data_IF_769829230963
#
_entry.id   IF_769829230963
#
_cell.length_a   1.000
_cell.length_b   1.000
_cell.length_c   1.000
_cell.angle_alpha   90.00
_cell.angle_beta   90.00
_cell.angle_gamma   90.00
#
_symmetry.space_group_name_H-M   'P 1'
#
loop_
_entity.id
_entity.type
_entity.pdbx_description
1 polymer ?
#
# COMPACT_ATOMS: atom_id res chain seq x y z
N UNK A 1 15.40 32.94 -8.22
CA UNK A 1 15.83 32.26 -9.22
C UNK A 1 14.90 32.68 -10.58
N UNK A 2 15.41 32.57 -11.70
CA UNK A 2 14.99 32.90 -13.27
C UNK A 2 13.69 31.57 -13.63
N UNK A 3 12.47 32.09 -13.73
CA UNK A 3 11.75 31.00 -14.25
C UNK A 3 12.17 30.66 -16.31
N UNK A 4 12.78 29.27 -16.08
CA UNK A 4 12.93 29.20 -17.53
C UNK A 4 12.14 28.82 -18.35
N UNK A 5 11.23 27.78 -18.14
CA UNK A 5 9.85 27.47 -18.63
C UNK A 5 8.86 26.55 -18.18
N UNK A 6 7.90 26.61 -19.11
CA UNK A 6 6.59 25.63 -18.61
C UNK A 6 6.58 24.37 -19.61
N UNK A 7 6.64 23.35 -18.52
CA UNK A 7 6.09 22.03 -19.54
C UNK A 7 5.15 21.49 -19.22
N UNK A 8 4.10 20.91 -20.22
CA UNK A 8 3.62 20.12 -20.43
C UNK A 8 3.59 18.78 -19.68
N UNK A 9 4.62 18.61 -19.29
CA UNK A 9 4.84 17.16 -18.64
C UNK A 9 5.39 16.72 -17.00
N UNK A 10 5.05 17.00 -15.82
CA UNK A 10 5.89 17.27 -14.53
C UNK A 10 6.89 16.01 -14.81
N UNK A 11 7.12 14.69 -15.51
CA UNK A 11 7.96 13.55 -15.95
C UNK A 11 9.30 14.04 -17.03
N UNK A 12 8.68 15.14 -17.36
CA UNK A 12 10.11 15.25 -18.65
C UNK A 12 10.66 16.74 -17.91
N UNK A 13 10.08 17.58 -17.15
CA UNK A 13 10.50 18.37 -16.56
C UNK A 13 11.21 17.99 -14.97
N UNK A 14 11.22 16.56 -14.41
CA UNK A 14 11.77 16.04 -13.74
C UNK A 14 12.96 15.03 -14.16
N UNK A 15 13.03 14.94 -15.78
CA UNK A 15 14.29 14.40 -15.97
C UNK A 15 15.28 15.21 -16.47
N UNK A 16 14.81 16.19 -16.92
CA UNK A 16 15.73 17.78 -17.04
C UNK A 16 16.81 18.52 -15.96
N UNK A 17 15.71 18.29 -14.88
CA UNK A 17 16.40 19.05 -13.50
C UNK A 17 17.32 17.85 -13.10
N UNK A 18 16.77 16.94 -13.27
CA UNK A 18 18.06 15.28 -12.72
C UNK A 18 19.28 15.67 -13.87
N UNK A 19 18.96 15.53 -14.96
CA UNK A 19 20.35 16.01 -15.93
C UNK A 19 20.87 17.39 -15.40
N UNK A 20 19.95 18.72 -14.99
CA UNK A 20 20.89 19.98 -14.90
C UNK A 20 22.03 19.45 -13.70
N UNK A 21 21.20 18.71 -12.26
CA UNK A 21 21.65 18.00 -11.39
C UNK A 21 23.14 17.45 -11.72
N UNK A 22 23.13 16.64 -12.62
CA UNK A 22 24.35 15.87 -12.73
C UNK A 22 25.21 16.57 -13.10
N UNK A 23 25.08 18.33 -13.77
CA UNK A 23 26.48 18.91 -14.12
C UNK A 23 26.38 19.57 -13.20
N UNK A 24 26.05 19.55 -11.97
CA UNK A 24 25.54 21.19 -11.11
C UNK A 24 25.28 22.24 -11.23
N UNK A 25 24.30 22.18 -12.07
CA UNK A 25 23.58 23.20 -11.96
C UNK A 25 22.31 22.97 -11.40
N UNK A 26 21.94 24.36 -10.93
CA UNK A 26 20.58 24.63 -9.85
C UNK A 26 19.20 24.87 -10.41
N UNK A 27 18.69 23.82 -10.91
CA UNK A 27 17.29 23.74 -11.32
C UNK A 27 16.47 23.09 -10.42
N UNK A 28 15.38 23.62 -9.96
CA UNK A 28 14.08 23.38 -9.20
C UNK A 28 12.74 22.82 -10.04
N UNK A 29 11.91 22.64 -9.91
CA UNK A 29 10.61 21.76 -10.60
C UNK A 29 9.50 22.67 -10.05
N UNK A 30 8.72 23.09 -9.71
CA UNK A 30 7.16 23.17 -9.53
C UNK A 30 6.36 22.43 -9.84
N UNK A 31 5.81 21.52 -9.52
CA UNK A 31 4.75 20.53 -10.40
C UNK A 31 3.24 21.30 -9.65
N UNK A 32 2.45 21.45 -10.89
CA UNK A 32 1.06 21.90 -10.17
C UNK A 32 -0.12 20.61 -10.80
N UNK A 33 0.19 19.78 -11.67
CA UNK A 33 -0.37 18.85 -12.31
C UNK A 33 0.50 17.52 -13.18
N UNK A 34 0.45 16.03 -13.16
CA UNK A 34 0.97 15.78 -14.57
C UNK A 34 1.16 16.28 -15.80
N UNK A 35 0.53 17.41 -16.12
CA UNK A 35 0.59 17.75 -17.68
C UNK A 35 0.87 19.46 -17.19
N UNK A 36 1.53 19.99 -15.93
CA UNK A 36 1.78 21.43 -15.84
C UNK A 36 3.09 21.22 -15.11
N UNK A 37 4.00 21.67 -14.96
CA UNK A 37 5.30 21.66 -13.64
C UNK A 37 6.04 22.92 -14.89
N UNK A 38 6.48 24.14 -13.97
CA UNK A 38 7.47 24.88 -13.88
C UNK A 38 8.80 24.82 -13.56
N UNK A 39 9.79 24.66 -14.32
CA UNK A 39 11.31 24.66 -14.18
C UNK A 39 11.66 26.22 -13.82
N UNK A 40 13.09 26.31 -13.19
CA UNK A 40 13.46 27.58 -12.13
C UNK A 40 14.62 27.44 -12.13
N UNK A 41 15.59 28.28 -12.62
CA UNK A 41 17.04 28.00 -12.34
C UNK A 41 17.76 29.40 -11.38
N UNK A 42 19.10 29.36 -11.14
CA UNK A 42 19.58 30.28 -10.09
C UNK A 42 20.39 31.41 -11.05
N UNK A 43 20.78 32.37 -11.24
CA UNK A 43 20.62 33.40 -12.11
C UNK A 43 22.01 33.07 -12.84
N UNK A 44 22.59 32.55 -11.78
CA UNK A 44 24.11 32.02 -12.14
C UNK A 44 24.84 31.19 -13.57
N UNK A 45 23.36 30.15 -13.65
CA UNK A 45 23.00 29.11 -14.47
C UNK A 45 22.28 29.30 -15.52
N UNK A 46 21.83 30.76 -15.75
CA UNK A 46 20.90 30.55 -16.88
C UNK A 46 21.46 30.10 -18.50
N UNK A 47 22.76 30.77 -18.40
CA UNK A 47 22.95 30.95 -19.63
C UNK A 47 23.57 29.67 -20.00
N UNK A 48 24.29 28.91 -18.98
CA UNK A 48 24.19 27.18 -19.32
C UNK A 48 22.92 26.45 -19.32
N UNK A 49 22.23 26.46 -18.49
CA UNK A 49 20.94 25.60 -18.86
C UNK A 49 20.30 26.16 -19.85
N UNK A 50 20.14 27.24 -20.42
CA UNK A 50 19.24 27.53 -21.11
C UNK A 50 18.88 26.90 -22.90
N UNK A 51 20.88 26.89 -23.09
CA UNK A 51 20.76 25.92 -24.74
C UNK A 51 20.67 24.47 -24.37
N UNK A 52 21.06 24.10 -23.37
CA UNK A 52 20.53 22.63 -22.92
C UNK A 52 18.61 22.44 -22.66
N UNK A 53 18.33 22.97 -22.79
CA UNK A 53 16.70 23.01 -22.18
C UNK A 53 15.97 22.81 -23.85
N UNK A 54 16.84 24.01 -24.72
CA UNK A 54 15.92 24.16 -26.15
C UNK A 54 16.77 22.80 -26.96
N UNK A 55 18.07 21.95 -26.64
CA UNK A 55 17.72 20.71 -27.15
C UNK A 55 17.05 19.41 -26.41
N UNK A 56 16.89 19.93 -24.92
CA UNK A 56 16.07 18.83 -24.53
C UNK A 56 14.51 18.70 -25.05
N UNK A 57 14.11 20.51 -25.25
CA UNK A 57 12.44 20.51 -25.73
C UNK A 57 12.48 19.79 -27.38
N UNK A 58 13.51 19.70 -28.21
CA UNK A 58 13.67 19.30 -28.74
C UNK A 58 13.81 17.68 -29.52
N UNK A 59 14.77 17.19 -28.47
CA UNK A 59 15.46 15.94 -28.69
C UNK A 59 15.39 15.36 -26.95
N UNK A 60 14.01 15.26 -26.55
CA UNK A 60 14.21 14.45 -25.08
C UNK A 60 14.20 13.05 -25.02
N UNK A 61 14.51 12.08 -25.74
CA UNK A 61 14.73 11.07 -25.69
C UNK A 61 16.55 10.51 -26.33
N UNK A 62 17.29 11.87 -26.17
CA UNK A 62 18.79 11.90 -25.81
C UNK A 62 19.51 11.01 -24.76
N UNK A 63 20.08 9.77 -24.54
CA UNK A 63 21.10 8.99 -24.08
C UNK A 63 21.21 9.56 -22.40
N UNK A 64 21.88 10.87 -22.66
CA UNK A 64 22.22 11.77 -21.82
C UNK A 64 21.42 12.13 -20.57
N UNK A 65 19.88 12.41 -21.19
CA UNK A 65 18.96 12.88 -20.09
C UNK A 65 18.17 11.30 -19.34
N UNK A 66 18.11 10.25 -19.84
CA UNK A 66 18.06 9.29 -19.83
C UNK A 66 18.64 8.34 -18.44
N UNK A 67 20.18 8.61 -19.10
CA UNK A 67 20.88 7.68 -17.73
C UNK A 67 21.37 8.81 -16.93
N UNK A 68 20.64 10.44 -17.18
CA UNK A 68 21.11 10.89 -15.33
C UNK A 68 19.76 10.95 -14.69
N UNK A 69 18.89 10.79 -15.50
CA UNK A 69 17.41 10.15 -14.43
C UNK A 69 17.57 9.07 -14.13
N UNK A 70 18.10 8.02 -14.53
CA UNK A 70 18.30 6.76 -14.41
C UNK A 70 19.30 6.65 -12.99
N UNK A 71 20.42 7.01 -12.91
CA UNK A 71 21.47 7.27 -12.02
C UNK A 71 20.86 7.98 -10.68
N UNK A 72 20.17 8.59 -10.79
CA UNK A 72 19.49 8.73 -9.70
C UNK A 72 18.07 8.40 -9.03
N UNK A 73 17.61 8.05 -10.25
CA UNK A 73 16.77 6.50 -9.52
C UNK A 73 16.97 5.53 -9.22
N UNK A 74 18.69 5.41 -9.35
CA UNK A 74 19.30 3.99 -8.59
C UNK A 74 19.56 5.17 -7.24
N UNK A 75 19.27 4.06 -6.10
CA UNK A 75 19.55 4.80 -4.47
C UNK A 75 20.89 4.96 -4.98
N UNK A 76 21.28 6.52 -4.14
CA UNK A 76 22.48 6.92 -4.23
C UNK A 76 23.55 6.36 -3.34
N UNK A 77 24.88 5.34 -3.15
CA UNK A 77 25.42 4.26 -3.24
C UNK A 77 26.01 5.53 -1.95
N UNK A 78 24.97 4.95 -0.42
CA UNK A 78 25.10 5.50 0.40
C UNK A 78 26.24 4.72 1.18
N UNK A 79 27.59 5.43 1.24
CA UNK A 79 28.85 5.30 1.85
C UNK A 79 28.24 4.78 3.43
N UNK A 80 27.96 3.94 3.77
CA UNK A 80 27.62 3.73 4.95
C UNK A 80 26.64 3.22 5.82
N UNK A 81 26.51 1.58 5.70
CA UNK A 81 25.74 0.13 6.50
C UNK A 81 24.72 0.63 6.76
N UNK A 82 23.76 0.84 5.35
CA UNK A 82 22.37 1.80 5.72
C UNK A 82 21.45 1.03 4.26
N UNK A 83 21.45 -0.08 3.64
CA UNK A 83 20.72 -0.75 2.96
C UNK A 83 19.02 -1.39 3.89
N UNK A 84 19.80 -2.51 4.55
CA UNK A 84 19.34 -2.99 5.64
C UNK A 84 18.16 -2.07 7.13
N UNK A 85 19.50 -0.84 7.35
CA UNK A 85 18.95 0.04 8.39
C UNK A 85 17.99 1.41 7.44
N UNK A 86 18.01 2.11 6.58
CA UNK A 86 17.07 2.72 5.46
C UNK A 86 15.93 2.11 5.22
N UNK A 87 16.23 0.65 5.00
CA UNK A 87 15.13 -0.04 4.52
C UNK A 87 13.97 -0.30 5.92
N UNK A 88 14.60 -0.86 6.78
CA UNK A 88 13.91 -0.92 8.43
C UNK A 88 13.09 0.94 8.89
N UNK A 89 14.54 1.72 8.71
CA UNK A 89 13.71 3.57 8.89
C UNK A 89 12.35 3.77 7.96
N UNK A 90 12.63 3.25 6.87
CA UNK A 90 10.95 3.99 5.86
C UNK A 90 10.20 2.79 6.63
N UNK A 91 10.56 1.46 6.56
CA UNK A 91 9.18 0.40 7.30
C UNK A 91 8.86 1.12 8.86
N UNK A 92 9.82 1.93 9.41
CA UNK A 92 9.20 2.00 10.83
C UNK A 92 8.22 3.47 10.88
N UNK A 93 8.30 4.48 9.77
CA UNK A 93 8.05 6.00 9.64
C UNK A 93 6.29 5.44 8.79
N UNK A 94 6.23 4.50 8.00
CA UNK A 94 5.29 3.92 7.74
C UNK A 94 4.03 3.42 8.24
N UNK A 95 4.55 2.68 9.43
CA UNK A 95 3.70 2.00 10.19
C UNK A 95 3.36 2.47 11.69
N UNK A 96 2.45 2.51 11.90
CA UNK A 96 1.38 3.10 12.69
C UNK A 96 1.34 1.74 14.22
N UNK A 97 0.87 1.73 15.39
CA UNK A 97 0.54 0.90 16.36
C UNK A 97 -0.01 -0.21 15.91
N UNK A 98 -0.95 0.38 15.11
CA UNK A 98 -2.17 -1.31 14.31
C UNK A 98 -1.92 -2.08 13.90
N UNK A 99 -0.82 -1.40 12.76
CA UNK A 99 -0.08 -2.26 11.70
C UNK A 99 0.67 -3.13 12.76
N UNK A 100 1.32 -2.99 13.63
CA UNK A 100 1.94 -4.17 14.72
C UNK A 100 1.25 -4.78 15.33
N UNK A 101 0.52 -4.01 15.88
CA UNK A 101 -0.93 -4.82 16.82
C UNK A 101 -1.47 -6.15 15.85
N UNK A 102 -1.25 -6.05 14.43
CA UNK A 102 -1.67 -7.01 13.85
C UNK A 102 -0.98 -7.74 13.65
N UNK A 103 0.39 -7.52 13.11
CA UNK A 103 1.39 -8.21 12.44
C UNK A 103 2.00 -9.00 13.28
N UNK A 104 2.36 -8.28 15.01
CA UNK A 104 3.14 -8.96 15.62
C UNK A 104 2.56 -10.40 16.07
N UNK A 105 1.23 -10.30 16.41
CA UNK A 105 0.82 -11.26 16.94
C UNK A 105 0.34 -12.41 15.76
N UNK A 106 -0.37 -11.51 14.79
CA UNK A 106 -0.01 -12.85 13.39
C UNK A 106 1.11 -13.70 13.31
N UNK A 107 2.46 -13.12 13.50
CA UNK A 107 3.72 -14.08 13.10
C UNK A 107 3.53 -14.98 14.50
N UNK A 108 3.53 -14.45 15.35
CA UNK A 108 3.49 -15.16 16.74
C UNK A 108 2.72 -16.40 16.72
N UNK A 109 1.57 -16.46 16.19
CA UNK A 109 0.82 -17.14 15.91
C UNK A 109 1.11 -18.30 14.80
N UNK A 110 1.54 -17.58 13.71
CA UNK A 110 2.19 -18.78 12.90
C UNK A 110 3.00 -19.53 13.11
N UNK A 111 4.54 -19.09 13.90
CA UNK A 111 4.99 -19.39 14.67
C UNK A 111 4.57 -21.05 15.81
N UNK A 112 3.63 -20.54 16.18
CA UNK A 112 2.92 -21.37 17.68
C UNK A 112 2.70 -22.31 16.69
N UNK A 113 1.93 -22.11 15.09
CA UNK A 113 1.14 -23.57 14.16
C UNK A 113 2.03 -24.35 13.79
N UNK A 114 3.43 -23.93 13.49
CA UNK A 114 4.21 -24.73 13.35
C UNK A 114 4.68 -25.93 14.54
N UNK A 115 5.18 -25.76 16.13
CA UNK A 115 4.73 -26.01 16.78
C UNK A 115 3.73 -26.85 17.27
N UNK A 116 2.58 -26.17 17.60
CA UNK A 116 0.89 -26.96 18.24
C UNK A 116 0.12 -27.04 17.44
N UNK A 117 0.13 -27.20 15.84
CA UNK A 117 -0.84 -27.23 15.24
C UNK A 117 -2.19 -27.14 15.42
N UNK A 118 -2.70 -28.33 16.09
CA UNK A 118 -4.03 -28.60 16.32
C UNK A 118 -4.60 -27.65 17.58
N UNK A 119 -3.88 -27.53 18.36
CA UNK A 119 -3.89 -26.94 20.25
C UNK A 119 -4.54 -25.11 19.38
N UNK A 120 -4.03 -24.75 18.56
CA UNK A 120 -3.45 -23.34 18.29
C UNK A 120 -4.60 -22.96 17.26
N UNK A 121 -4.68 -23.97 16.35
CA UNK A 121 -6.21 -24.01 15.28
C UNK A 121 -7.67 -24.01 16.52
N UNK A 122 -7.59 -24.95 17.23
CA UNK A 122 -8.39 -25.42 17.80
C UNK A 122 -9.01 -23.83 18.99
N UNK A 123 -7.92 -23.40 18.99
CA UNK A 123 -8.03 -22.13 20.12
C UNK A 123 -8.45 -20.94 19.27
N UNK A 124 -8.35 -20.85 18.34
CA UNK A 124 -8.74 -19.77 17.49
C UNK A 124 -9.23 -19.68 15.93
N UNK A 125 -9.91 -20.96 15.97
CA UNK A 125 -10.81 -21.07 14.80
C UNK A 125 -12.04 -20.47 15.20
N UNK A 126 -12.90 -20.33 14.37
CA UNK A 126 -14.03 -19.84 13.99
C UNK A 126 -14.87 -20.11 15.38
N UNK A 127 -16.51 -20.03 15.49
CA UNK A 127 -17.41 -21.43 16.33
C UNK A 127 -17.21 -22.15 15.38
N UNK A 128 -17.81 -23.70 15.91
CA UNK A 128 -18.88 -24.52 15.32
C UNK A 128 -19.99 -24.18 15.55
N UNK A 129 -21.11 -24.84 15.05
CA UNK A 129 -22.42 -24.04 14.92
C UNK A 129 -23.43 -23.87 15.96
N UNK A 130 -22.98 -25.19 17.17
CA UNK A 130 -23.43 -25.14 18.47
C UNK A 130 -22.60 -24.77 19.84
N UNK A 131 -21.15 -24.31 19.29
CA UNK A 131 -20.54 -23.40 20.24
C UNK A 131 -20.76 -21.45 20.22
N UNK A 132 -21.53 -21.08 19.41
CA UNK A 132 -22.03 -19.72 19.37
C UNK A 132 -22.00 -18.75 20.84
N UNK A 133 -20.93 -18.22 20.99
CA UNK A 133 -20.93 -17.12 22.02
C UNK A 133 -20.55 -15.87 21.58
N UNK A 134 -22.20 -15.15 22.09
CA UNK A 134 -22.06 -13.60 21.63
C UNK A 134 -21.13 -12.63 21.77
N UNK A 135 -20.31 -13.28 22.89
CA UNK A 135 -19.11 -12.45 23.39
C UNK A 135 -17.61 -12.43 23.10
N UNK A 136 -17.38 -14.06 22.57
CA UNK A 136 -16.04 -14.35 22.14
C UNK A 136 -15.63 -13.71 21.51
N UNK A 137 -13.84 -14.01 21.40
CA UNK A 137 -12.81 -13.79 20.70
C UNK A 137 -12.52 -13.87 19.31
N UNK A 138 -13.60 -15.25 19.15
CA UNK A 138 -13.46 -16.23 18.18
C UNK A 138 -14.13 -15.30 16.80
N UNK A 139 -14.89 -14.25 17.51
CA UNK A 139 -15.17 -13.11 16.23
C UNK A 139 -14.07 -12.52 15.33
N UNK A 140 -12.51 -12.69 15.79
CA UNK A 140 -11.74 -11.57 15.18
C UNK A 140 -10.87 -12.91 15.31
N UNK A 141 -10.09 -13.56 15.72
CA UNK A 141 -8.89 -14.58 15.96
C UNK A 141 -9.07 -15.66 15.00
N UNK A 142 -9.94 -15.58 14.38
CA UNK A 142 -9.14 -16.30 12.55
C UNK A 142 -7.87 -15.36 11.99
N UNK A 143 -8.60 -14.03 11.91
CA UNK A 143 -7.82 -13.70 11.20
C UNK A 143 -6.17 -13.39 11.81
N UNK A 144 -5.96 -14.57 12.86
CA UNK A 144 -4.03 -14.13 12.99
C UNK A 144 -3.94 -15.42 12.33
N UNK A 145 -4.73 -16.86 11.89
CA UNK A 145 -4.38 -17.93 11.29
C UNK A 145 -3.82 -17.48 10.25
N UNK A 146 -2.68 -18.31 10.26
CA UNK A 146 -2.23 -18.12 8.42
C UNK A 146 -1.28 -19.74 8.45
N UNK A 147 -1.72 -20.33 7.37
CA UNK A 147 -1.34 -21.86 6.82
C UNK A 147 -0.45 -21.69 6.03
N UNK A 148 0.15 -20.91 5.58
CA UNK A 148 1.36 -20.74 5.12
C UNK A 148 2.36 -19.80 5.18
N UNK A 149 3.84 -19.86 4.62
CA UNK A 149 4.17 -18.64 5.12
C UNK A 149 4.13 -17.58 3.45
N UNK A 150 3.95 -18.20 2.70
CA UNK A 150 3.67 -17.19 1.48
C UNK A 150 1.99 -16.28 1.79
N UNK A 151 1.00 -17.14 2.36
CA UNK A 151 -0.13 -16.52 2.92
C UNK A 151 0.08 -15.88 3.85
N UNK A 152 0.59 -16.23 5.10
CA UNK A 152 1.09 -14.56 6.22
C UNK A 152 2.20 -13.54 5.54
N UNK A 153 3.15 -13.52 4.45
CA UNK A 153 4.10 -12.83 3.78
C UNK A 153 2.84 -11.91 2.81
N UNK A 154 2.60 -12.25 2.35
CA UNK A 154 1.01 -11.54 1.65
C UNK A 154 0.41 -10.64 1.89
N UNK A 155 -0.04 -11.24 3.05
CA UNK A 155 -1.26 -10.34 4.41
C UNK A 155 -0.24 -9.38 4.94
N UNK A 156 0.68 -9.25 5.59
CA UNK A 156 1.80 -8.54 6.09
C UNK A 156 2.42 -7.73 5.27
N UNK A 157 2.68 -7.88 4.34
CA UNK A 157 2.86 -6.87 3.27
C UNK A 157 1.52 -5.96 2.72
N UNK A 158 0.67 -6.16 1.95
CA UNK A 158 -0.43 -5.44 1.94
C UNK A 158 -0.58 -4.54 2.97
N UNK A 159 -0.46 -5.33 4.22
CA UNK A 159 -1.00 -4.10 5.31
C UNK A 159 -0.16 -3.15 5.89
N UNK A 160 1.28 -3.70 5.51
CA UNK A 160 1.89 -2.50 5.80
C UNK A 160 1.88 -1.62 4.84
N UNK A 161 1.95 -2.37 3.21
CA UNK A 161 1.93 -0.97 2.41
C UNK A 161 0.41 -0.14 2.33
N UNK A 162 -0.23 -0.40 2.49
CA UNK A 162 -1.64 -0.04 2.41
C UNK A 162 -2.56 0.12 3.50
N UNK A 163 -2.20 -0.21 4.72
CA UNK A 163 -2.55 -0.29 6.08
C UNK A 163 -1.94 1.03 6.61
N UNK A 164 -0.73 0.78 6.78
CA UNK A 164 0.62 1.65 7.24
C UNK A 164 0.39 2.70 6.42
N UNK A 165 0.14 2.88 5.31
CA UNK A 165 -0.37 4.41 4.97
C UNK A 165 -1.87 4.97 4.87
N UNK A 166 -2.71 3.93 5.60
CA UNK A 166 -3.91 4.42 6.35
C UNK A 166 -3.64 4.91 7.69
N UNK A 167 -3.24 4.15 8.22
CA UNK A 167 -3.02 4.83 9.48
C UNK A 167 -1.67 5.52 9.81
N UNK A 168 -1.13 6.11 8.88
CA UNK A 168 -0.29 7.38 8.95
C UNK A 168 -0.87 8.31 8.73
N UNK A 169 -1.95 8.19 7.73
CA UNK A 169 -3.16 9.71 7.08
C UNK A 169 -4.26 9.44 7.76
N UNK A 170 -4.86 8.67 8.03
CA UNK A 170 -6.46 8.99 8.40
C UNK A 170 -6.14 8.40 10.16
N UNK A 171 -5.21 8.63 10.66
CA UNK A 171 -4.86 7.26 12.19
C UNK A 171 -5.21 6.44 12.48
N UNK A 172 -4.66 6.31 13.74
CA UNK A 172 -4.74 5.13 14.27
C UNK A 172 -5.84 4.57 14.44
N UNK A 173 -7.35 5.13 14.97
CA UNK A 173 -8.40 4.98 15.14
C UNK A 173 -9.03 4.05 14.01
N UNK A 174 -8.81 5.03 12.54
CA UNK A 174 -9.69 4.93 11.61
C UNK A 174 -9.33 3.10 11.21
N UNK A 175 -7.89 3.09 11.25
CA UNK A 175 -7.63 1.29 10.91
C UNK A 175 -8.58 0.50 11.79
N UNK A 176 -8.04 0.81 13.32
CA UNK A 176 -8.65 -0.13 13.64
C UNK A 176 -10.14 -0.26 13.86
N UNK A 177 -10.69 0.64 13.82
CA UNK A 177 -12.36 0.62 13.29
C UNK A 177 -12.55 -0.39 12.31
N UNK A 178 -11.72 0.23 11.02
CA UNK A 178 -11.89 -0.60 9.73
C UNK A 178 -11.58 -2.62 10.09
N UNK A 179 -10.79 -2.16 10.94
CA UNK A 179 -10.20 -3.81 11.08
C UNK A 179 -11.31 -4.64 12.20
N UNK A 180 -11.78 -3.54 13.03
CA UNK A 180 -12.70 -4.54 13.78
C UNK A 180 -13.94 -4.72 13.00
N UNK A 181 -14.60 -3.95 12.02
CA UNK A 181 -15.88 -3.98 11.70
C UNK A 181 -15.45 -5.43 10.31
N UNK A 182 -14.32 -4.96 9.82
CA UNK A 182 -13.93 -5.64 8.88
C UNK A 182 -13.62 -7.36 8.67
N UNK A 183 -13.02 -7.49 9.77
CA UNK A 183 -12.92 -9.15 10.62
C UNK A 183 -14.10 -9.49 10.97
N UNK A 184 -15.08 -8.51 11.43
CA UNK A 184 -16.34 -9.04 12.17
C UNK A 184 -16.87 -9.51 10.99
N UNK A 185 -17.50 -8.59 9.94
CA UNK A 185 -17.81 -8.80 8.72
C UNK A 185 -17.40 -10.23 8.32
N UNK A 186 -16.17 -10.27 7.54
CA UNK A 186 -15.44 -10.92 6.80
C UNK A 186 -15.66 -12.42 7.50
N UNK A 187 -15.05 -12.86 8.88
CA UNK A 187 -15.47 -13.75 9.15
C UNK A 187 -16.68 -14.40 9.35
N UNK A 188 -17.74 -13.59 9.73
CA UNK A 188 -19.26 -14.01 9.96
C UNK A 188 -19.66 -14.85 8.08
N UNK A 189 -19.25 -13.78 7.23
CA UNK A 189 -19.65 -13.94 5.80
C UNK A 189 -19.30 -15.03 5.64
N UNK A 190 -17.68 -15.75 5.91
CA UNK A 190 -16.90 -16.94 5.56
C UNK A 190 -17.59 -18.20 6.24
N UNK A 191 -17.95 -18.10 7.45
CA UNK A 191 -18.46 -18.66 8.67
C UNK A 191 -19.85 -19.10 7.88
N UNK A 192 -20.71 -18.34 7.46
CA UNK A 192 -22.05 -18.65 7.19
C UNK A 192 -22.59 -19.09 5.66
N UNK A 193 -21.82 -19.25 5.21
CA UNK A 193 -21.54 -19.05 3.68
C UNK A 193 -20.56 -20.65 3.16
N UNK A 194 -19.50 -20.96 4.03
CA UNK A 194 -18.46 -21.88 3.60
C UNK A 194 -18.65 -22.93 5.10
N UNK A 195 -18.50 -21.79 5.93
CA UNK A 195 -18.21 -22.89 7.87
C UNK A 195 -16.90 -22.70 8.31
N UNK A 196 -16.57 -23.46 9.25
CA UNK A 196 -15.89 -22.09 10.54
C UNK A 196 -14.30 -22.86 9.86
N UNK A 197 -13.62 -23.55 9.11
CA UNK A 197 -12.03 -24.00 8.68
C UNK A 197 -11.45 -22.90 8.00
N UNK A 198 -11.43 -21.96 8.50
CA UNK A 198 -10.96 -20.49 7.48
C UNK A 198 -9.51 -19.88 8.59
N UNK A 199 -9.22 -19.22 8.36
CA UNK A 199 -7.95 -18.32 8.64
C UNK A 199 -7.26 -16.91 7.88
N UNK A 200 -6.95 -16.02 7.99
CA UNK A 200 -6.11 -14.87 7.87
C UNK A 200 -6.47 -13.60 7.98
N UNK A 201 -5.51 -12.90 8.08
CA UNK A 201 -5.64 -11.27 7.70
C UNK A 201 -6.58 -10.57 6.45
N UNK A 202 -6.41 -11.65 5.20
CA UNK A 202 -6.92 -11.45 3.71
C UNK A 202 -8.26 -10.81 3.86
N UNK A 203 -9.18 -11.24 4.58
CA UNK A 203 -10.62 -10.33 4.89
C UNK A 203 -10.19 -8.68 5.40
N UNK A 204 -9.79 -8.16 5.95
CA UNK A 204 -9.13 -7.08 6.41
C UNK A 204 -8.18 -6.87 5.78
N UNK A 205 -7.28 -6.83 4.75
CA UNK A 205 -6.80 -6.47 4.12
C UNK A 205 -7.52 -6.23 2.67
N UNK A 206 -8.24 -7.22 1.99
CA UNK A 206 -9.41 -6.76 0.74
C UNK A 206 -9.90 -5.45 1.79
N UNK A 207 -10.43 -5.17 2.83
CA UNK A 207 -10.89 -4.50 3.29
C UNK A 207 -10.59 -3.18 3.59
N UNK A 208 -9.27 -3.41 3.19
CA UNK A 208 -8.43 -1.61 3.18
C UNK A 208 -7.76 -1.47 1.66
N UNK A 209 -7.93 -2.28 0.86
CA UNK A 209 -8.06 -2.44 -0.64
C UNK A 209 -9.29 -1.63 -1.19
N UNK A 210 -10.34 -2.22 -0.89
CA UNK A 210 -11.68 -1.53 -1.28
C UNK A 210 -12.18 -0.37 -0.33
N UNK A 211 -11.51 0.58 0.86
CA UNK A 211 -11.29 1.65 1.41
C UNK A 211 -10.18 2.35 1.08
N UNK A 212 -9.16 2.47 1.06
CA UNK A 212 -8.18 2.77 -0.22
C UNK A 212 -8.62 3.40 -1.63
N UNK A 213 -9.32 2.24 -2.51
CA UNK A 213 -9.90 2.73 -3.80
C UNK A 213 -11.13 3.97 -3.59
N UNK A 214 -12.17 3.93 -3.16
CA UNK A 214 -13.16 4.31 -2.28
C UNK A 214 -13.05 5.64 -2.28
N UNK A 215 -11.80 5.67 -1.62
CA UNK A 215 -11.50 6.89 -0.69
C UNK A 215 -10.97 7.69 -1.66
N UNK A 216 -9.90 6.96 -2.49
CA UNK A 216 -8.80 7.39 -3.49
C UNK A 216 -9.97 8.30 -4.94
N UNK A 217 -10.92 7.79 -5.32
CA UNK A 217 -11.89 8.24 -5.85
C UNK A 217 -12.92 9.33 -5.57
N UNK A 218 -13.06 8.81 -4.42
CA UNK A 218 -13.80 10.46 -3.44
C UNK A 218 -12.74 11.64 -3.31
N UNK A 219 -11.36 11.28 -3.34
CA UNK A 219 -10.50 12.34 -2.45
C UNK A 219 -9.63 12.30 -3.29
N UNK A 220 -9.61 12.69 -5.08
CA UNK A 220 -8.51 12.23 -5.91
C UNK A 220 -6.98 13.07 -5.08
N UNK A 221 -6.97 14.39 -4.90
CA UNK A 221 -6.06 15.38 -4.39
C UNK A 221 -5.21 14.31 -3.11
N UNK A 222 -6.10 13.49 -2.56
CA UNK A 222 -5.17 13.19 -1.28
C UNK A 222 -4.11 11.94 -1.86
N UNK A 223 -3.05 11.49 -0.68
CA UNK A 223 -1.94 10.71 -1.22
C UNK A 223 -2.55 9.09 -1.28
N UNK A 224 -3.34 9.23 -0.51
CA UNK A 224 -3.84 7.23 -0.10
C UNK A 224 -4.85 7.39 -1.40
N UNK A 225 -4.16 6.46 -2.30
CA UNK A 225 -4.68 5.73 -3.61
C UNK A 225 -4.64 4.75 -3.78
N UNK A 226 -5.23 3.69 -4.08
CA UNK A 226 -4.75 2.66 -4.89
C UNK A 226 -4.51 2.56 -6.08
N UNK A 227 -3.22 2.07 -6.67
CA UNK A 227 -2.72 2.13 -8.36
C UNK A 227 -4.06 1.34 -8.88
N UNK A 228 -3.66 1.58 -10.47
CA UNK A 228 -4.73 0.20 -10.86
C UNK A 228 -4.56 -0.98 -11.18
N UNK A 229 -2.90 -1.34 -11.23
CA UNK A 229 -2.32 -2.45 -10.96
C UNK A 229 -3.00 -3.17 -9.81
N UNK A 230 -2.55 -2.63 -8.77
CA UNK A 230 -3.31 -3.00 -7.43
C UNK A 230 -4.13 -3.22 -6.95
N UNK A 231 -5.09 -2.87 -7.81
CA UNK A 231 -6.76 -2.83 -7.88
C UNK A 231 -6.84 -4.34 -8.73
N UNK A 232 -6.60 -4.18 -9.95
CA UNK A 232 -6.67 -5.17 -10.69
C UNK A 232 -5.73 -6.71 -10.34
N UNK A 233 -4.58 -6.57 -9.37
CA UNK A 233 -4.46 -7.78 -8.99
C UNK A 233 -5.04 -8.40 -7.81
N UNK A 234 -5.64 -7.12 -6.76
CA UNK A 234 -6.79 -7.64 -6.08
C UNK A 234 -7.99 -8.59 -6.23
N UNK A 235 -8.64 -7.55 -7.38
CA UNK A 235 -9.57 -8.52 -7.79
C UNK A 235 -9.85 -9.57 -8.90
N UNK A 236 -8.64 -9.41 -9.21
CA UNK A 236 -7.90 -10.86 -9.99
C UNK A 236 -7.90 -12.45 -9.58
N UNK A 237 -7.02 -11.88 -8.03
CA UNK A 237 -6.87 -12.81 -6.76
C UNK A 237 -8.32 -13.98 -6.29
N UNK A 238 -9.14 -12.12 -6.24
CA UNK A 238 -10.45 -12.92 -5.97
C UNK A 238 -11.18 -13.43 -6.84
N UNK A 239 -11.51 -13.17 -8.07
CA UNK A 239 -12.13 -13.63 -8.86
C UNK A 239 -11.41 -15.46 -9.10
N UNK A 240 -10.23 -15.46 -9.21
CA UNK A 240 -9.04 -16.53 -9.64
C UNK A 240 -9.94 -17.60 -7.99
N UNK A 241 -10.13 -17.12 -7.22
CA UNK A 241 -10.18 -17.37 -5.93
C UNK A 241 -11.48 -18.17 -5.93
N UNK A 242 -12.39 -17.89 -6.56
CA UNK A 242 -14.36 -17.77 -6.60
C UNK A 242 -14.00 -18.53 -7.75
N UNK A 243 -12.94 -18.75 -8.79
CA UNK A 243 -12.87 -20.12 -10.36
C UNK A 243 -12.18 -21.11 -9.61
N UNK A 244 -11.98 -21.70 -8.06
CA UNK A 244 -11.02 -22.67 -7.73
C UNK A 244 -9.85 -22.63 -9.08
N UNK A 245 -9.44 -21.59 -9.29
CA UNK A 245 -8.49 -21.94 -10.33
C UNK A 245 -7.17 -21.41 -9.55
N UNK A 246 -6.98 -21.19 -7.88
CA UNK A 246 -5.75 -20.87 -7.47
C UNK A 246 -5.38 -21.99 -6.80
N UNK A 247 -3.96 -22.29 -6.37
CA UNK A 247 -3.42 -23.25 -5.89
C UNK A 247 -3.63 -23.26 -4.36
N UNK A 248 -4.31 -22.85 -3.73
CA UNK A 248 -4.48 -22.94 -2.64
C UNK A 248 -6.43 -22.74 -2.23
N UNK A 249 -6.75 -23.07 -1.15
CA UNK A 249 -7.68 -23.14 -0.80
C UNK A 249 -7.84 -21.29 -0.38
N UNK A 250 -9.34 -20.89 -0.53
CA UNK A 250 -9.02 -18.96 -0.03
C UNK A 250 -10.44 -19.21 0.30
N UNK A 251 -10.18 -18.23 1.31
CA UNK A 251 -11.59 -17.71 2.23
C UNK A 251 -12.21 -16.51 0.87
N UNK A 252 -12.97 -17.21 -0.05
CA UNK A 252 -13.48 -16.03 -0.89
C UNK A 252 -14.13 -15.35 -0.69
N UNK A 253 -15.66 -15.96 0.29
CA UNK A 253 -16.44 -14.82 0.61
C UNK A 253 -15.49 -14.01 1.90
N UNK A 254 -14.74 -14.48 2.77
CA UNK A 254 -14.26 -13.46 3.72
C UNK A 254 -13.50 -12.26 2.61
N UNK A 255 -13.07 -12.28 1.88
CA UNK A 255 -12.32 -11.45 1.00
C UNK A 255 -13.18 -10.74 0.31
N UNK A 256 -14.70 -11.00 -0.58
CA UNK A 256 -15.37 -10.29 -1.12
C UNK A 256 -16.06 -9.46 -0.18
N UNK A 257 -17.02 -9.92 1.00
CA UNK A 257 -17.24 -9.33 2.26
C UNK A 257 -16.39 -8.36 2.76
N UNK A 258 -15.01 -8.31 2.86
CA UNK A 258 -14.30 -7.47 3.32
C UNK A 258 -14.13 -6.01 2.49
N UNK A 259 -13.81 -6.44 0.87
CA UNK A 259 -14.10 -5.19 0.30
C UNK A 259 -14.54 -4.50 0.20
N UNK A 260 -16.23 -4.86 0.12
CA UNK A 260 -17.38 -4.30 0.25
C UNK A 260 -17.81 -3.18 1.02
N UNK A 261 -17.58 -4.02 2.66
CA UNK A 261 -17.26 -3.78 3.49
C UNK A 261 -16.53 -1.84 3.90
N UNK A 262 -14.73 -2.52 3.28
CA UNK A 262 -13.88 -1.42 3.02
C UNK A 262 -14.59 -0.13 2.22
N UNK A 263 -15.07 -0.65 1.25
CA UNK A 263 -15.82 0.21 -0.14
C UNK A 263 -16.69 1.30 1.14
N UNK A 264 -17.96 0.66 1.70
CA UNK A 264 -18.77 1.14 2.65
C UNK A 264 -18.51 2.10 3.45
N UNK A 265 -17.56 1.75 4.02
CA UNK A 265 -16.74 2.56 5.08
C UNK A 265 -16.01 3.63 4.65
N UNK A 266 -15.82 3.69 3.69
CA UNK A 266 -15.01 4.88 2.66
C UNK A 266 -15.78 5.74 2.03
N UNK A 267 -17.32 5.01 1.75
CA UNK A 267 -17.89 6.11 1.84
C UNK A 267 -18.51 6.86 2.61
N UNK A 268 -18.54 6.63 3.46
CA UNK A 268 -19.37 7.46 5.01
C UNK A 268 -17.53 8.39 5.70
N UNK A 269 -16.67 8.02 5.16
CA UNK A 269 -15.43 8.62 5.73
C UNK A 269 -14.96 10.24 5.00
N UNK A 270 -14.70 11.06 6.17
CA UNK A 270 -14.52 12.50 5.77
C UNK A 270 -13.05 12.66 5.35
N UNK A 271 -12.92 13.99 4.93
CA UNK A 271 -11.69 14.35 4.53
C UNK A 271 -11.37 14.83 5.61
N UNK A 272 -10.03 14.39 5.97
CA UNK A 272 -9.51 14.74 7.11
C UNK A 272 -8.93 16.37 7.09
N UNK A 273 -9.04 17.06 7.97
CA UNK A 273 -8.71 18.46 8.31
C UNK A 273 -7.36 18.53 8.53
N UNK A 274 -6.74 18.91 7.75
CA UNK A 274 -4.99 18.86 7.72
C UNK A 274 -4.75 20.52 7.31
#
# INVERSE_FOLDING_TARGET
MHKLAVLNSAAAAQTFADYCLSRHWTVSVVVHSALHAELYCEEADVAAVEPELQQFLQQPELDKYRDAAWQRSQPAAQTGNSGLAALGQGFLQQTGPIVWLLSLPALLVFIALQIWPQQVFESLRFFQADELEVLSYRWWSPMLLHFSASHLMFNLLALWIYGGRLEVWLGSRQLLWLTLLAGFISNTAQFLLVGPNFGGLSGVVYAIFGFVWVYGWRFPTQPLQLSKPDLVMALGFLALGFADLLWVNTANWAHLSGFVCGMAVAMLARRPHR
#
